data_IF_130117705128
#
_entry.id   IF_130117705128
#
_cell.length_a   1.000
_cell.length_b   1.000
_cell.length_c   1.000
_cell.angle_alpha   90.00
_cell.angle_beta   90.00
_cell.angle_gamma   90.00
#
_symmetry.space_group_name_H-M   'P 1'
#
loop_
_entity.id
_entity.type
_entity.pdbx_description
1 polymer ?
#
# COMPACT_ATOMS: atom_id res chain seq x y z
N UNK A 1 19.22 36.52 -7.22
CA UNK A 1 17.81 36.19 -8.21
C UNK A 1 17.43 34.56 -7.93
N UNK A 2 16.17 34.72 -7.21
CA UNK A 2 15.74 33.30 -6.51
C UNK A 2 14.75 33.12 -7.62
N UNK A 3 15.14 31.99 -8.12
CA UNK A 3 14.97 30.81 -9.19
C UNK A 3 14.00 30.38 -8.55
N UNK A 4 12.54 30.88 -9.25
CA UNK A 4 11.81 30.80 -8.85
C UNK A 4 11.40 28.83 -9.80
N UNK A 5 11.23 28.02 -8.72
CA UNK A 5 11.22 26.56 -9.13
C UNK A 5 9.72 26.42 -9.34
N UNK A 6 9.20 26.28 -10.38
CA UNK A 6 8.08 26.27 -11.38
C UNK A 6 7.65 24.81 -10.71
N UNK A 7 6.90 24.55 -9.77
CA UNK A 7 6.37 23.44 -8.68
C UNK A 7 5.05 23.44 -9.78
N UNK A 8 5.29 22.94 -11.11
CA UNK A 8 3.81 22.05 -11.65
C UNK A 8 3.19 21.40 -10.97
N UNK A 9 1.86 21.13 -10.68
CA UNK A 9 1.03 20.83 -10.50
C UNK A 9 1.19 19.62 -10.76
N UNK A 10 1.73 17.96 -10.12
CA UNK A 10 1.89 16.60 -10.65
C UNK A 10 0.63 16.38 -9.95
N UNK A 11 -0.68 16.38 -10.87
CA UNK A 11 -1.57 16.16 -11.29
C UNK A 11 -1.92 14.52 -11.03
N UNK A 12 -2.11 14.51 -9.36
CA UNK A 12 -2.82 13.32 -9.16
C UNK A 12 -3.25 12.22 -10.66
N UNK A 13 -2.90 10.93 -10.84
CA UNK A 13 -3.16 10.39 -12.31
C UNK A 13 -4.59 9.64 -11.34
N UNK A 14 -5.90 9.71 -11.66
CA UNK A 14 -6.73 8.35 -11.04
C UNK A 14 -6.30 6.84 -11.24
N UNK A 15 -5.93 7.08 -12.05
CA UNK A 15 -5.82 5.05 -13.15
C UNK A 15 -4.63 4.89 -12.28
N UNK A 16 -3.59 5.44 -11.89
CA UNK A 16 -2.72 4.94 -11.00
C UNK A 16 -2.93 4.98 -9.51
N UNK A 17 -4.02 5.55 -8.86
CA UNK A 17 -4.68 5.76 -7.83
C UNK A 17 -5.46 4.21 -7.65
N UNK A 18 -6.11 4.16 -8.05
CA UNK A 18 -7.17 3.29 -8.39
C UNK A 18 -6.27 1.28 -8.62
N UNK A 19 -5.29 1.55 -9.14
CA UNK A 19 -4.61 0.70 -9.32
C UNK A 19 -3.82 0.04 -7.70
N UNK A 20 -3.51 1.45 -7.22
CA UNK A 20 -2.81 1.24 -5.67
C UNK A 20 -3.95 0.58 -5.15
N UNK A 21 -5.26 1.25 -4.67
CA UNK A 21 -6.14 0.81 -4.00
C UNK A 21 -6.78 -0.47 -4.18
N UNK A 22 -6.54 -0.99 -5.56
CA UNK A 22 -7.26 -2.54 -5.99
C UNK A 22 -5.52 -2.94 -5.23
N UNK A 23 -4.26 -2.91 -5.45
CA UNK A 23 -3.07 -3.78 -5.12
C UNK A 23 -3.34 -3.66 -3.38
N UNK A 24 -3.70 -2.81 -2.77
CA UNK A 24 -4.19 -2.73 -0.94
C UNK A 24 -5.28 -3.79 -0.48
N UNK A 25 -6.09 -3.74 -1.29
CA UNK A 25 -7.16 -4.93 -1.01
C UNK A 25 -6.60 -6.19 -1.50
N UNK A 26 -5.90 -6.22 -2.63
CA UNK A 26 -5.02 -7.79 -3.28
C UNK A 26 -4.00 -7.97 -1.55
N UNK A 27 -3.04 -7.07 -1.19
CA UNK A 27 -2.31 -7.50 -0.11
C UNK A 27 -3.00 -8.11 1.45
N UNK A 28 -4.44 -7.61 1.78
CA UNK A 28 -5.70 -8.09 2.57
C UNK A 28 -5.90 -8.99 2.06
N UNK A 29 -6.28 -9.51 1.00
CA UNK A 29 -7.35 -10.44 0.65
C UNK A 29 -6.02 -11.94 0.65
N UNK A 30 -4.63 -11.68 0.25
CA UNK A 30 -3.74 -12.58 0.29
C UNK A 30 -3.16 -12.85 1.65
N UNK A 31 -3.09 -11.80 3.15
CA UNK A 31 -3.04 -11.55 3.93
C UNK A 31 -4.09 -12.70 5.08
N UNK A 32 -5.15 -12.61 4.78
CA UNK A 32 -6.35 -12.99 5.13
C UNK A 32 -6.13 -14.57 5.14
N UNK A 33 -6.11 -14.68 3.45
CA UNK A 33 -5.73 -16.13 3.13
C UNK A 33 -5.15 -17.11 3.38
N UNK A 34 -3.91 -16.46 4.28
CA UNK A 34 -2.98 -16.87 4.89
C UNK A 34 -2.93 -17.10 6.31
N UNK A 35 -3.29 -16.42 6.94
CA UNK A 35 -3.63 -16.19 8.29
C UNK A 35 -5.12 -17.25 8.52
N UNK A 36 -6.18 -17.94 7.59
CA UNK A 36 -6.94 -19.09 7.73
C UNK A 36 -6.34 -20.27 7.39
N UNK A 37 -5.36 -20.14 6.37
CA UNK A 37 -4.47 -21.48 6.19
C UNK A 37 -3.90 -21.78 7.23
N UNK A 38 -3.01 -20.50 7.84
CA UNK A 38 -2.54 -21.03 9.17
C UNK A 38 -3.21 -21.56 10.87
N UNK A 39 -4.29 -20.76 10.74
CA UNK A 39 -5.19 -21.64 11.27
C UNK A 39 -5.31 -23.87 11.63
N UNK A 40 -5.49 -23.56 10.09
CA UNK A 40 -5.06 -25.32 10.02
C UNK A 40 -4.01 -26.22 9.90
N UNK A 41 -2.73 -25.46 9.89
CA UNK A 41 -1.45 -26.16 9.95
C UNK A 41 -1.03 -26.43 11.22
N UNK A 42 0.01 -27.42 11.25
CA UNK A 42 0.71 -27.81 11.93
C UNK A 42 2.00 -26.96 12.16
N UNK A 43 2.54 -27.05 13.44
CA UNK A 43 3.02 -25.95 13.81
C UNK A 43 4.67 -25.25 13.13
N UNK A 44 5.07 -26.44 12.13
CA UNK A 44 6.34 -25.43 11.27
C UNK A 44 5.94 -25.17 10.02
N UNK A 45 4.56 -25.37 9.56
CA UNK A 45 3.78 -24.73 8.84
C UNK A 45 3.50 -23.42 9.41
N UNK A 46 2.53 -23.72 10.16
CA UNK A 46 1.85 -22.31 11.03
C UNK A 46 3.39 -21.00 11.25
N UNK A 47 4.09 -21.13 11.40
CA UNK A 47 5.26 -20.05 11.43
C UNK A 47 5.63 -19.62 10.02
N UNK A 48 5.72 -20.43 9.46
CA UNK A 48 6.17 -19.93 8.08
C UNK A 48 4.80 -19.37 7.40
N UNK A 49 3.30 -19.54 7.47
CA UNK A 49 2.46 -18.85 7.07
C UNK A 49 2.25 -17.62 8.00
N UNK A 50 2.46 -17.79 9.33
CA UNK A 50 2.55 -16.12 9.91
C UNK A 50 3.17 -15.13 9.35
N UNK A 51 4.45 -15.83 9.23
CA UNK A 51 5.40 -14.36 8.74
C UNK A 51 5.46 -14.39 7.11
N UNK A 52 4.47 -15.09 6.51
CA UNK A 52 3.47 -14.90 5.25
C UNK A 52 2.40 -13.60 5.62
N UNK A 53 1.56 -14.03 6.45
CA UNK A 53 0.64 -12.41 6.85
C UNK A 53 1.50 -11.48 7.24
N UNK A 54 2.67 -11.58 7.68
CA UNK A 54 3.64 -9.94 8.18
C UNK A 54 3.67 -9.41 7.15
N UNK A 55 4.50 -10.14 5.83
CA UNK A 55 4.86 -9.69 4.52
C UNK A 55 4.11 -8.89 4.18
N UNK A 56 2.92 -10.08 3.81
CA UNK A 56 1.53 -8.64 3.49
C UNK A 56 1.05 -7.49 4.47
N UNK A 57 0.98 -7.71 5.27
CA UNK A 57 0.87 -6.66 5.88
C UNK A 57 1.52 -5.54 5.62
N UNK A 58 2.94 -5.76 5.79
CA UNK A 58 4.00 -4.85 5.79
C UNK A 58 3.85 -3.86 3.99
N UNK A 59 3.57 -4.96 3.43
CA UNK A 59 3.12 -4.57 1.91
C UNK A 59 1.86 -3.74 1.62
N UNK A 60 0.85 -4.33 2.78
CA UNK A 60 -0.33 -3.08 2.89
C UNK A 60 -0.25 -1.83 2.96
N UNK A 61 0.85 -1.60 3.90
CA UNK A 61 1.52 -0.56 4.55
C UNK A 61 1.95 0.39 4.07
N UNK A 62 2.55 0.07 2.96
CA UNK A 62 3.42 0.90 2.29
C UNK A 62 2.70 0.91 1.04
N UNK A 63 1.71 0.55 0.46
CA UNK A 63 0.32 0.78 -0.23
C UNK A 63 -0.12 1.96 0.19
N UNK A 64 -0.53 1.92 1.09
CA UNK A 64 -1.27 3.29 2.08
C UNK A 64 -0.30 4.35 2.17
N UNK A 65 0.64 4.27 2.36
CA UNK A 65 1.85 5.46 2.45
C UNK A 65 2.24 5.76 1.10
N UNK A 66 2.36 5.23 0.02
CA UNK A 66 2.21 6.04 -1.40
C UNK A 66 0.77 6.31 -1.64
N UNK A 67 -0.24 5.90 -1.72
CA UNK A 67 -1.85 6.49 -1.09
C UNK A 67 -1.74 7.55 -0.81
N UNK A 68 -1.08 7.94 0.82
CA UNK A 68 -1.48 9.17 1.25
C UNK A 68 -0.20 9.96 1.43
N UNK A 69 0.82 9.48 0.42
CA UNK A 69 1.84 10.55 -0.35
C UNK A 69 1.46 11.56 -1.62
N UNK A 70 0.34 10.51 -2.09
CA UNK A 70 0.40 10.88 -3.59
C UNK A 70 -1.05 11.48 -2.95
N UNK A 71 -1.85 11.47 -2.32
CA UNK A 71 -3.48 12.46 -2.19
C UNK A 71 -2.61 13.75 -1.37
N UNK A 72 -1.63 13.66 -0.41
CA UNK A 72 -0.84 14.85 0.09
C UNK A 72 0.31 15.86 -0.97
N UNK A 73 0.33 15.32 -1.63
CA UNK A 73 0.76 16.66 -2.85
C UNK A 73 -0.51 16.90 -3.85
N UNK A 74 -1.32 16.18 -4.03
CA UNK A 74 -2.74 16.88 -3.89
C UNK A 74 -3.19 18.61 -3.55
N UNK A 75 -3.64 18.06 -2.78
CA UNK A 75 -3.50 18.88 -1.70
C UNK A 75 -2.82 20.47 -1.72
N UNK A 76 -1.27 20.24 -1.46
CA UNK A 76 -0.60 21.02 -1.78
C UNK A 76 -0.26 21.46 -2.44
N UNK A 77 -0.96 21.20 -3.88
CA UNK A 77 -1.03 22.01 -4.97
C UNK A 77 -2.07 23.10 -5.03
N UNK A 78 -2.92 22.36 -4.56
CA UNK A 78 -4.81 23.17 -4.53
C UNK A 78 -4.73 24.45 -3.67
N UNK A 79 -4.04 24.55 -2.77
CA UNK A 79 -3.72 26.14 -2.12
C UNK A 79 -2.23 26.76 -2.30
#
# INVERSE_FOLDING_TARGET
MKKLFSRRPLTVDPAHMITLHQEAIEQLELMNTVVEASEHASDGMHDTLTRMAENHWEAYLDVLHMIWTQCRKNIRFKN
#
